data_IF_688761337305
#
_entry.id   IF_688761337305
#
_cell.length_a   1.000
_cell.length_b   1.000
_cell.length_c   1.000
_cell.angle_alpha   90.00
_cell.angle_beta   90.00
_cell.angle_gamma   90.00
#
_symmetry.space_group_name_H-M   'P 1'
#
loop_
_entity.id
_entity.type
_entity.pdbx_description
1 polymer ?
#
# COMPACT_ATOMS: atom_id res chain seq x y z
N UNK A 1 15.81 13.05 28.51
CA UNK A 1 14.44 13.09 27.38
C UNK A 1 14.55 13.90 26.50
N UNK A 2 15.43 13.22 25.42
CA UNK A 2 15.43 14.10 24.14
C UNK A 2 13.98 13.89 23.50
N UNK A 3 13.28 15.19 23.25
CA UNK A 3 12.04 15.41 22.30
C UNK A 3 12.47 15.10 20.82
N UNK A 4 12.52 14.05 20.01
CA UNK A 4 12.49 14.27 18.78
C UNK A 4 11.34 14.54 17.95
N UNK A 5 11.42 15.98 17.73
CA UNK A 5 10.23 16.15 16.62
C UNK A 5 9.82 14.79 15.89
N UNK A 6 8.73 14.83 15.93
CA UNK A 6 8.44 13.91 14.36
C UNK A 6 9.00 14.19 13.00
N UNK A 7 9.70 14.11 12.22
CA UNK A 7 10.57 14.07 11.66
C UNK A 7 9.00 13.97 9.94
N UNK A 8 9.01 15.05 9.38
CA UNK A 8 7.79 15.15 8.64
C UNK A 8 8.08 13.95 7.64
N UNK A 9 6.98 12.88 7.37
CA UNK A 9 6.89 12.03 6.38
C UNK A 9 7.35 12.57 5.03
N UNK A 10 8.81 11.87 4.62
CA UNK A 10 9.27 12.33 2.87
C UNK A 10 8.30 12.49 1.92
N UNK A 11 8.35 13.84 1.34
CA UNK A 11 7.40 14.02 0.29
C UNK A 11 7.35 12.72 -0.79
N UNK A 12 5.85 12.05 -1.07
CA UNK A 12 6.09 10.99 -2.25
C UNK A 12 6.80 11.84 -3.60
N UNK A 13 7.63 11.08 -3.62
CA UNK A 13 8.41 11.21 -5.65
C UNK A 13 7.82 9.95 -6.37
N UNK A 14 6.97 10.41 -7.52
CA UNK A 14 7.21 9.25 -8.38
C UNK A 14 8.57 8.05 -8.29
N UNK A 15 8.43 6.86 -8.68
CA UNK A 15 9.30 6.46 -9.23
C UNK A 15 10.00 6.35 -10.37
N UNK A 16 11.81 6.60 -11.33
CA UNK A 16 11.39 6.59 -12.79
C UNK A 16 10.73 6.13 -13.57
N UNK A 17 10.06 4.71 -13.19
CA UNK A 17 8.89 4.06 -14.09
C UNK A 17 7.92 4.40 -14.17
N UNK A 18 7.50 4.85 -13.04
CA UNK A 18 6.35 5.94 -13.27
C UNK A 18 5.95 7.47 -13.79
N UNK A 19 7.38 7.94 -13.88
CA UNK A 19 7.69 9.20 -14.25
C UNK A 19 7.97 8.69 -16.01
N UNK A 20 8.12 7.60 -16.57
CA UNK A 20 8.52 8.02 -18.02
C UNK A 20 7.17 7.64 -18.23
N UNK A 21 6.12 6.68 -17.45
CA UNK A 21 4.42 6.21 -18.05
C UNK A 21 4.04 7.65 -18.46
N UNK A 22 4.17 8.29 -16.95
CA UNK A 22 3.59 9.25 -17.03
C UNK A 22 3.84 10.42 -18.32
N UNK A 23 5.53 10.71 -18.83
CA UNK A 23 5.36 10.99 -19.70
C UNK A 23 5.30 10.75 -21.17
N UNK A 24 5.24 9.43 -20.83
CA UNK A 24 4.42 8.26 -22.23
C UNK A 24 2.77 8.58 -22.71
N UNK A 25 2.33 9.18 -21.74
CA UNK A 25 0.92 9.52 -21.57
C UNK A 25 0.58 10.74 -22.03
N UNK A 26 1.52 11.84 -21.47
CA UNK A 26 1.41 13.27 -22.11
C UNK A 26 2.05 13.11 -23.36
N UNK A 27 3.08 12.58 -23.65
CA UNK A 27 3.28 12.24 -25.59
C UNK A 27 2.81 11.68 -26.57
N UNK A 28 1.60 10.72 -25.69
CA UNK A 28 0.65 10.00 -26.41
C UNK A 28 -0.74 11.07 -26.99
N UNK A 29 -0.90 12.18 -25.63
CA UNK A 29 -2.05 12.84 -26.34
C UNK A 29 -1.39 14.05 -27.01
N UNK A 30 -0.32 14.62 -26.78
CA UNK A 30 0.57 15.62 -27.75
C UNK A 30 0.70 14.75 -29.71
N UNK A 31 0.90 13.30 -29.59
CA UNK A 31 1.05 12.69 -30.76
C UNK A 31 -0.43 12.52 -31.28
N UNK A 32 -1.63 12.32 -30.66
CA UNK A 32 -2.55 12.23 -31.25
C UNK A 32 -3.35 13.11 -31.66
N UNK A 33 -2.84 14.32 -31.15
CA UNK A 33 -3.40 15.54 -31.46
C UNK A 33 -2.77 16.26 -32.54
N UNK A 34 -1.42 15.84 -33.08
CA UNK A 34 -0.51 16.13 -34.21
C UNK A 34 -0.88 15.29 -35.11
N UNK A 35 -1.29 13.96 -35.19
CA UNK A 35 -1.20 13.04 -36.34
C UNK A 35 -2.03 12.17 -35.74
N UNK A 36 -3.83 12.50 -35.53
CA UNK A 36 -4.74 11.79 -35.30
C UNK A 36 -4.54 9.75 -35.32
N UNK A 37 -4.20 9.90 -37.01
CA UNK A 37 -3.95 8.26 -37.88
C UNK A 37 -2.53 7.75 -36.61
N UNK A 38 -1.64 8.06 -35.97
CA UNK A 38 -1.07 7.53 -34.93
C UNK A 38 -1.28 6.53 -34.16
N UNK A 39 -2.88 6.46 -33.81
CA UNK A 39 -4.06 6.13 -33.06
C UNK A 39 -3.65 4.68 -32.16
N UNK A 40 -3.10 3.85 -33.96
CA UNK A 40 -2.90 2.18 -33.41
C UNK A 40 -1.38 2.13 -32.65
N UNK A 41 -0.80 2.96 -33.14
CA UNK A 41 0.88 3.36 -32.13
C UNK A 41 0.76 3.50 -31.16
N UNK A 42 -0.29 4.35 -30.72
CA UNK A 42 -0.22 5.15 -29.01
C UNK A 42 -1.02 3.95 -28.46
N UNK A 43 -1.52 3.27 -28.75
CA UNK A 43 -2.80 2.34 -28.42
C UNK A 43 -1.68 1.41 -28.03
N UNK A 44 -0.68 0.48 -28.88
CA UNK A 44 0.10 -0.20 -28.21
C UNK A 44 1.55 0.30 -27.53
N UNK A 45 1.52 1.61 -27.79
CA UNK A 45 2.52 1.65 -26.09
C UNK A 45 1.95 2.03 -25.50
N UNK A 46 1.10 2.77 -25.20
CA UNK A 46 0.03 2.47 -23.93
C UNK A 46 -0.19 0.96 -23.21
N UNK A 47 -0.44 0.19 -24.15
CA UNK A 47 -0.65 -1.00 -24.00
C UNK A 47 0.52 -1.87 -22.95
N UNK A 48 1.13 -1.45 -23.44
CA UNK A 48 3.09 -1.99 -23.58
C UNK A 48 3.45 -1.42 -21.91
N UNK A 49 3.53 0.05 -21.63
CA UNK A 49 3.65 1.03 -20.49
C UNK A 49 2.53 0.06 -19.53
N UNK A 50 1.66 -0.17 -19.52
CA UNK A 50 0.72 -0.44 -18.65
C UNK A 50 0.89 -2.24 -18.10
N UNK A 51 1.05 -3.02 -19.64
CA UNK A 51 1.83 -4.13 -18.97
C UNK A 51 2.97 -4.30 -18.45
N UNK A 52 3.81 -3.27 -18.61
CA UNK A 52 4.84 -3.24 -17.90
C UNK A 52 4.92 -2.55 -16.05
N UNK A 53 4.51 -1.94 -16.14
CA UNK A 53 3.67 -1.69 -14.88
C UNK A 53 2.90 -2.71 -13.84
N UNK A 54 2.32 -3.38 -14.62
CA UNK A 54 1.77 -4.21 -13.74
C UNK A 54 2.21 -5.75 -13.50
N UNK A 55 3.10 -5.86 -14.65
CA UNK A 55 4.47 -6.89 -14.27
C UNK A 55 4.99 -6.89 -13.13
N UNK A 56 5.41 -5.35 -13.55
CA UNK A 56 6.71 -5.02 -12.04
C UNK A 56 5.76 -4.52 -10.75
N UNK A 57 4.26 -4.66 -10.10
CA UNK A 57 3.30 -4.84 -9.21
C UNK A 57 3.69 -6.40 -8.96
N UNK A 58 3.68 -7.59 -9.51
CA UNK A 58 3.53 -8.63 -9.33
C UNK A 58 4.68 -9.37 -9.06
N UNK A 59 5.66 -8.73 -9.80
CA UNK A 59 7.10 -9.10 -8.66
C UNK A 59 7.54 -8.67 -7.27
N UNK A 60 7.27 -9.72 -6.35
CA UNK A 60 7.78 -9.67 -5.01
C UNK A 60 9.31 -8.71 -4.70
N UNK A 61 9.20 -7.76 -4.29
CA UNK A 61 10.63 -7.20 -3.73
C UNK A 61 10.85 -6.10 -4.66
N UNK A 62 10.29 -6.09 -5.72
CA UNK A 62 10.45 -5.09 -6.87
C UNK A 62 10.46 -3.37 -6.50
N UNK A 63 11.57 -2.97 -6.66
CA UNK A 63 11.45 -1.32 -6.42
C UNK A 63 11.19 0.06 -7.97
N UNK A 64 10.57 -1.23 -8.83
CA UNK A 64 10.43 -0.47 -10.06
C UNK A 64 9.42 0.73 -9.97
N UNK A 65 8.50 0.66 -8.68
CA UNK A 65 7.21 1.22 -8.39
C UNK A 65 7.20 2.48 -7.58
N UNK A 66 8.54 2.35 -6.98
CA UNK A 66 8.86 2.89 -5.73
C UNK A 66 9.69 1.78 -4.46
N UNK A 67 10.07 2.89 -3.50
CA UNK A 67 11.11 2.34 -2.48
C UNK A 67 9.92 0.53 -2.00
N UNK A 68 10.71 -0.29 -1.66
CA UNK A 68 9.90 -1.21 -1.51
C UNK A 68 10.90 -1.97 0.28
N UNK A 69 10.02 -1.61 1.73
CA UNK A 69 10.58 -2.36 2.71
C UNK A 69 10.15 -3.61 2.97
N UNK A 70 11.50 -4.97 2.39
CA UNK A 70 11.95 -5.63 2.48
C UNK A 70 12.59 -6.31 3.76
N UNK A 71 13.17 -5.24 4.68
CA UNK A 71 13.79 -5.75 5.80
C UNK A 71 13.68 -4.25 6.64
N UNK A 72 13.52 -4.93 8.20
CA UNK A 72 13.61 -3.67 9.17
C UNK A 72 15.13 -2.94 9.11
N UNK A 73 14.87 -1.65 9.29
CA UNK A 73 16.26 -0.54 9.95
C UNK A 73 17.39 -1.64 10.16
N UNK A 74 18.69 -1.60 9.80
CA UNK A 74 19.90 -1.50 10.18
C UNK A 74 19.99 -2.12 12.04
N UNK A 75 19.71 -0.63 12.74
CA UNK A 75 19.38 -0.52 14.25
C UNK A 75 18.73 -1.23 14.98
N UNK A 76 17.38 -1.64 14.05
CA UNK A 76 16.42 -2.76 14.49
C UNK A 76 16.65 -4.32 14.30
N UNK A 77 17.18 -4.58 13.28
CA UNK A 77 18.17 -5.78 13.56
C UNK A 77 19.12 -6.08 14.23
N UNK A 78 20.05 -4.68 14.45
CA UNK A 78 21.17 -4.82 15.62
C UNK A 78 20.87 -5.49 17.15
N UNK A 79 19.30 -4.88 17.18
CA UNK A 79 18.48 -5.27 18.36
C UNK A 79 17.74 -6.71 18.54
N UNK A 80 18.10 -7.30 16.93
CA UNK A 80 17.48 -8.64 17.39
C UNK A 80 15.61 -8.14 16.85
N UNK A 81 15.14 -7.44 16.69
CA UNK A 81 13.65 -7.03 16.51
C UNK A 81 12.89 -7.44 15.45
N UNK A 82 11.57 -7.83 15.60
CA UNK A 82 10.94 -8.39 14.75
C UNK A 82 9.60 -7.19 14.60
N UNK A 83 9.17 -7.10 12.90
CA UNK A 83 7.93 -6.67 13.25
C UNK A 83 6.69 -7.84 12.69
N UNK A 84 5.65 -7.36 13.63
CA UNK A 84 4.33 -8.48 13.74
C UNK A 84 3.48 -7.52 12.54
N UNK A 85 2.67 -8.22 11.41
CA UNK A 85 1.54 -7.67 10.62
C UNK A 85 0.75 -8.21 10.36
N UNK A 86 -0.83 -8.12 10.87
CA UNK A 86 -1.27 -8.91 10.86
C UNK A 86 -2.89 -8.10 9.85
N UNK A 87 -2.64 -9.07 8.80
CA UNK A 87 -3.84 -8.65 7.41
C UNK A 87 -5.31 -8.98 7.83
N UNK A 88 -5.93 -8.35 6.99
CA UNK A 88 -7.32 -8.44 6.41
C UNK A 88 -8.11 -8.47 7.60
N UNK A 89 -7.82 -7.97 8.74
CA UNK A 89 -8.61 -7.29 9.86
C UNK A 89 -9.55 -6.27 9.81
N UNK A 90 -10.44 -5.94 10.98
CA UNK A 90 -11.00 -7.12 11.99
C UNK A 90 -11.54 -7.97 11.77
N UNK A 91 -11.57 -9.12 12.60
CA UNK A 91 -12.20 -10.42 12.48
C UNK A 91 -13.14 -10.38 13.91
N UNK A 92 -13.91 -10.93 14.64
CA UNK A 92 -14.78 -11.21 15.05
C UNK A 92 -14.43 -12.42 16.40
N UNK A 93 -13.91 -12.98 15.34
CA UNK A 93 -13.64 -14.43 15.82
C UNK A 93 -12.15 -14.43 16.25
N UNK A 94 -11.61 -14.14 15.13
CA UNK A 94 -9.78 -14.35 15.49
C UNK A 94 -9.45 -13.48 16.06
N UNK A 95 -9.82 -11.88 16.05
CA UNK A 95 -9.16 -10.67 16.21
C UNK A 95 -8.82 -10.93 17.66
N UNK A 96 -10.09 -11.16 18.55
CA UNK A 96 -9.42 -10.98 19.92
C UNK A 96 -8.59 -11.98 20.96
N UNK A 97 -8.86 -13.32 19.94
CA UNK A 97 -7.88 -14.61 20.15
C UNK A 97 -6.25 -13.65 19.98
N UNK A 98 -5.84 -13.19 19.04
CA UNK A 98 -4.47 -12.62 18.60
C UNK A 98 -3.85 -11.90 19.39
N UNK A 99 -5.44 -10.27 20.02
CA UNK A 99 -5.26 -9.94 21.08
C UNK A 99 -4.82 -10.03 22.48
N UNK A 100 -5.26 -11.79 22.97
CA UNK A 100 -4.64 -12.00 23.80
C UNK A 100 -3.65 -12.40 24.20
N UNK A 101 -2.92 -13.37 22.62
CA UNK A 101 -1.82 -13.89 22.59
C UNK A 101 -0.66 -12.88 22.30
N UNK A 102 -0.98 -11.43 21.89
CA UNK A 102 0.00 -10.65 22.27
C UNK A 102 -0.02 -10.06 23.07
N UNK A 103 -0.89 -10.06 23.98
CA UNK A 103 -0.90 -9.31 25.60
C UNK A 103 -0.46 -10.24 26.24
N UNK A 104 -0.40 -11.50 26.53
CA UNK A 104 0.45 -12.88 26.96
C UNK A 104 1.82 -12.57 26.42
N UNK A 105 2.10 -12.52 25.61
CA UNK A 105 3.43 -12.03 25.06
C UNK A 105 4.22 -11.11 25.36
N UNK A 106 3.12 -9.67 26.06
CA UNK A 106 3.63 -8.77 26.22
C UNK A 106 4.45 -7.72 24.42
N UNK A 107 3.41 -8.19 23.33
CA UNK A 107 4.23 -7.65 22.01
C UNK A 107 3.01 -7.00 21.31
N UNK A 108 3.79 -5.91 20.38
CA UNK A 108 2.56 -5.35 20.05
C UNK A 108 2.87 -5.38 18.23
N UNK A 109 1.89 -5.37 17.95
CA UNK A 109 1.42 -5.28 16.24
C UNK A 109 1.25 -4.57 15.70
N UNK A 110 1.38 -4.47 14.03
CA UNK A 110 0.44 -3.80 13.47
C UNK A 110 -0.96 -4.01 12.57
N UNK A 111 -1.91 -3.70 12.65
CA UNK A 111 -3.59 -4.40 12.04
C UNK A 111 -3.29 -3.66 10.70
N UNK A 112 -3.14 -4.47 9.45
CA UNK A 112 -3.78 -3.56 8.47
C UNK A 112 -5.25 -4.26 8.07
N UNK A 113 -6.10 -3.23 8.32
CA UNK A 113 -7.30 -3.43 8.64
C UNK A 113 -8.49 -2.86 7.21
N UNK A 114 -9.29 -3.90 7.04
CA UNK A 114 -10.14 -3.47 6.00
C UNK A 114 -11.23 -2.34 6.30
N UNK A 115 -11.35 -1.33 5.30
CA UNK A 115 -12.12 -0.61 5.94
C UNK A 115 -14.06 -0.67 6.30
N UNK A 116 -14.01 -1.94 5.81
CA UNK A 116 -15.78 -2.54 6.06
C UNK A 116 -15.61 -2.81 7.01
N UNK A 117 -14.55 -3.84 7.27
CA UNK A 117 -14.81 -4.87 8.67
C UNK A 117 -14.53 -3.39 9.45
N UNK A 118 -13.66 -2.58 9.27
CA UNK A 118 -13.58 -1.45 10.52
C UNK A 118 -14.52 -0.95 11.03
N UNK A 119 -15.68 -0.46 9.88
CA UNK A 119 -16.76 -0.06 10.27
C UNK A 119 -17.71 -1.01 10.69
N UNK A 120 -17.84 -2.38 10.51
CA UNK A 120 -18.81 -3.36 11.09
C UNK A 120 -18.72 -3.25 12.40
N UNK A 121 -17.18 -3.83 12.54
CA UNK A 121 -16.76 -3.98 13.71
C UNK A 121 -15.87 -3.21 14.37
N UNK A 122 -16.73 -1.76 14.74
CA UNK A 122 -15.76 -0.98 15.52
C UNK A 122 -15.05 -0.44 16.53
N UNK A 123 -15.83 -1.30 17.46
CA UNK A 123 -15.69 -1.92 19.26
C UNK A 123 -14.39 -2.59 19.04
N UNK A 124 -14.33 -3.59 17.83
CA UNK A 124 -12.97 -4.31 17.94
C UNK A 124 -11.90 -3.26 17.29
N UNK A 125 -12.00 -2.84 17.00
CA UNK A 125 -10.85 -2.09 15.98
C UNK A 125 -10.59 -1.09 16.95
N UNK A 126 -11.36 -0.64 17.61
CA UNK A 126 -10.79 0.80 19.41
C UNK A 126 -10.01 -0.45 19.67
N UNK A 127 -10.71 -1.47 20.23
CA UNK A 127 -9.77 -2.66 21.33
C UNK A 127 -8.47 -2.65 20.99
N UNK A 128 -8.23 -2.91 19.58
CA UNK A 128 -6.86 -2.75 19.18
C UNK A 128 -5.96 -1.60 19.49
N UNK A 129 -6.57 -0.78 19.17
CA UNK A 129 -5.81 0.79 19.69
C UNK A 129 -5.61 0.50 21.29
N UNK A 130 -6.46 0.63 21.61
CA UNK A 130 -6.51 0.45 23.32
C UNK A 130 -5.57 -0.34 23.56
N UNK A 131 -5.24 -1.54 22.87
CA UNK A 131 -3.83 -2.62 23.97
C UNK A 131 -3.10 -2.14 23.42
N UNK A 132 -3.05 -0.85 22.74
CA UNK A 132 -1.87 -0.33 21.87
C UNK A 132 -0.86 -0.79 21.00
N UNK A 133 -1.73 -1.54 20.31
CA UNK A 133 -1.41 -2.37 18.67
C UNK A 133 -1.75 -1.06 17.86
N UNK A 134 -0.88 -1.18 16.06
CA UNK A 134 -1.44 -0.18 15.23
C UNK A 134 -2.26 -0.76 14.42
N UNK A 135 -2.90 0.12 13.86
CA UNK A 135 -4.31 -0.24 12.56
C UNK A 135 -3.86 0.93 11.89
N UNK A 136 -3.57 0.06 10.80
CA UNK A 136 -3.17 0.59 9.33
C UNK A 136 -4.42 0.49 8.47
N UNK A 137 -4.20 1.09 6.97
CA UNK A 137 -4.85 0.46 5.71
C UNK A 137 -4.73 -0.68 5.21
N UNK A 138 -5.47 -1.69 4.80
CA UNK A 138 -5.02 -2.55 3.94
C UNK A 138 -6.61 -2.67 2.77
N UNK A 139 -6.82 -0.96 2.24
CA UNK A 139 -7.91 -1.18 1.35
C UNK A 139 -9.12 -0.92 2.20
N UNK A 140 -10.12 -0.20 1.39
CA UNK A 140 -11.56 -0.30 1.92
C UNK A 140 -12.24 -1.74 2.01
N UNK A 141 -11.96 -2.53 0.70
CA UNK A 141 -12.87 -3.91 0.09
C UNK A 141 -12.19 -4.24 -0.14
N UNK A 142 -10.95 -4.51 -0.32
CA UNK A 142 -9.71 -5.85 -0.38
C UNK A 142 -10.50 -6.61 -1.69
N UNK A 143 -10.85 -5.88 -2.76
CA UNK A 143 -11.21 -6.74 -3.96
C UNK A 143 -9.86 -6.54 -4.51
N UNK A 144 -9.73 -8.23 -5.37
CA UNK A 144 -8.97 -8.53 -6.23
C UNK A 144 -8.43 -7.56 -7.68
N UNK A 145 -9.14 -7.35 -8.04
CA UNK A 145 -8.80 -6.43 -9.24
C UNK A 145 -8.89 -4.65 -8.58
N UNK A 146 -8.20 -4.55 -7.93
CA UNK A 146 -7.78 -3.24 -7.36
C UNK A 146 -7.15 -2.22 -8.26
N UNK A 147 -6.23 -2.60 -8.63
CA UNK A 147 -5.66 -2.27 -9.83
C UNK A 147 -6.27 -1.63 -11.22
N UNK A 148 -7.37 -2.52 -11.27
CA UNK A 148 -8.31 -1.83 -12.53
C UNK A 148 -9.69 -1.13 -12.23
N UNK A 149 -9.50 -0.63 -10.65
CA UNK A 149 -10.40 0.34 -10.09
C UNK A 149 -10.23 1.95 -10.66
N UNK A 150 -11.21 2.55 -11.33
CA UNK A 150 -11.05 3.88 -11.42
C UNK A 150 -11.34 4.66 -10.28
N UNK A 151 -10.67 5.90 -9.97
CA UNK A 151 -10.72 7.34 -8.96
C UNK A 151 -11.97 7.15 -8.25
N UNK A 152 -12.88 7.26 -8.56
CA UNK A 152 -13.90 7.41 -7.56
C UNK A 152 -14.17 5.73 -6.92
N UNK A 153 -14.27 5.19 -7.37
CA UNK A 153 -14.36 3.67 -6.97
C UNK A 153 -13.13 3.36 -5.66
N UNK A 154 -11.63 4.12 -5.55
CA UNK A 154 -10.90 4.14 -4.77
C UNK A 154 -11.22 4.93 -3.31
N UNK A 155 -11.81 5.97 -3.63
CA UNK A 155 -12.50 7.18 -2.81
C UNK A 155 -13.90 6.58 -2.29
N UNK A 156 -13.62 6.19 -0.77
CA UNK A 156 -15.33 6.10 -0.05
C UNK A 156 -15.15 6.73 1.16
#
# INVERSE_FOLDING_TARGET
MSTESPSHPPRWRPSPLVGVSLGLHAGAIAALIARPSAWPWVLSALIADHAVLAGASLVPRSRLLGPNWTRLPAAAASRRQVAITIDDGPDPQVTPRVLALLEEHRVRATFFCIGERVRTYSELAREIVRRGHAIENHSHRHVHYFSLLGPRALTV
#
